data_IF_467272536884
#
_entry.id   IF_467272536884
#
_cell.length_a   1.000
_cell.length_b   1.000
_cell.length_c   1.000
_cell.angle_alpha   90.00
_cell.angle_beta   90.00
_cell.angle_gamma   90.00
#
_symmetry.space_group_name_H-M   'P 1'
#
loop_
_entity.id
_entity.type
_entity.pdbx_description
1 polymer ?
#
# COMPACT_ATOMS: atom_id res chain seq x y z
N UNK A 1 33.11 -26.37 -40.08
CA UNK A 1 32.94 -26.29 -38.08
C UNK A 1 33.84 -24.44 -37.74
N UNK A 2 33.62 -23.84 -38.54
CA UNK A 2 34.21 -22.59 -37.89
C UNK A 2 33.14 -21.96 -37.78
N UNK A 3 31.93 -21.63 -38.51
CA UNK A 3 30.60 -21.39 -39.02
C UNK A 3 29.75 -21.17 -37.96
N UNK A 4 29.86 -22.43 -37.43
CA UNK A 4 28.57 -23.13 -36.61
C UNK A 4 28.64 -22.72 -34.96
N UNK A 5 30.55 -22.21 -35.08
CA UNK A 5 31.07 -21.93 -33.39
C UNK A 5 31.00 -20.68 -33.27
N UNK A 6 30.77 -19.63 -34.77
CA UNK A 6 30.59 -18.24 -34.55
C UNK A 6 28.82 -18.15 -34.41
N UNK A 7 28.28 -19.09 -35.18
CA UNK A 7 26.77 -19.17 -34.44
C UNK A 7 25.81 -19.12 -33.16
N UNK A 8 27.14 -19.93 -32.20
CA UNK A 8 26.37 -20.25 -30.88
C UNK A 8 27.10 -18.89 -29.63
N UNK A 9 27.91 -17.91 -30.36
CA UNK A 9 28.38 -17.24 -29.56
C UNK A 9 27.15 -16.33 -29.82
N UNK A 10 26.94 -15.77 -30.39
CA UNK A 10 25.80 -14.48 -30.92
C UNK A 10 24.39 -14.98 -30.37
N UNK A 11 24.24 -16.28 -29.83
CA UNK A 11 23.14 -16.77 -29.63
C UNK A 11 23.23 -16.62 -27.26
N UNK A 12 24.37 -16.94 -27.02
CA UNK A 12 24.83 -15.99 -25.88
C UNK A 12 24.12 -14.54 -25.58
N UNK A 13 24.39 -14.08 -26.72
CA UNK A 13 24.26 -12.46 -25.89
C UNK A 13 22.99 -11.92 -26.08
N UNK A 14 22.33 -12.89 -26.67
CA UNK A 14 20.55 -11.94 -26.76
C UNK A 14 19.59 -12.28 -25.45
N UNK A 15 20.11 -12.49 -24.20
CA UNK A 15 19.27 -12.47 -23.20
C UNK A 15 19.39 -11.04 -22.80
N UNK A 16 18.46 -10.45 -22.97
CA UNK A 16 18.18 -8.91 -22.46
C UNK A 16 17.82 -9.41 -21.02
N UNK A 17 18.54 -9.56 -20.22
CA UNK A 17 18.98 -9.74 -18.77
C UNK A 17 17.54 -8.51 -18.18
N UNK A 18 16.27 -8.62 -17.87
CA UNK A 18 15.71 -7.95 -17.09
C UNK A 18 16.26 -7.75 -15.56
N UNK A 19 17.20 -6.87 -15.60
CA UNK A 19 18.07 -6.68 -14.60
C UNK A 19 16.85 -5.66 -13.63
N UNK A 20 16.80 -6.47 -12.52
CA UNK A 20 15.87 -5.84 -11.25
C UNK A 20 16.45 -4.83 -11.13
N UNK A 21 15.55 -3.58 -11.28
CA UNK A 21 16.13 -2.52 -11.19
C UNK A 21 15.89 -2.74 -9.05
N UNK A 22 17.55 -2.70 -8.45
CA UNK A 22 17.03 -2.64 -6.91
C UNK A 22 17.04 -1.32 -6.95
N UNK A 23 15.88 -0.70 -6.23
CA UNK A 23 15.62 0.35 -5.52
C UNK A 23 16.80 0.88 -4.85
N UNK A 24 17.26 1.53 -5.74
CA UNK A 24 18.01 3.00 -4.96
C UNK A 24 17.24 3.71 -3.64
N UNK A 25 17.59 3.42 -2.33
CA UNK A 25 17.69 4.31 -1.99
C UNK A 25 16.42 4.79 -0.71
N UNK A 26 15.62 3.78 -0.50
CA UNK A 26 14.56 3.80 0.03
C UNK A 26 14.26 3.32 1.56
N UNK A 27 15.10 4.61 2.71
CA UNK A 27 15.22 4.36 3.68
C UNK A 27 14.02 4.03 4.66
N UNK A 28 13.85 2.93 4.80
CA UNK A 28 12.48 2.20 5.70
C UNK A 28 13.19 2.50 7.25
N UNK A 29 12.33 3.75 7.85
CA UNK A 29 12.19 3.78 9.44
C UNK A 29 10.98 3.04 10.43
N UNK A 30 11.32 2.30 11.32
CA UNK A 30 10.28 1.58 11.84
C UNK A 30 10.56 2.69 13.44
N UNK A 31 9.58 3.20 14.15
CA UNK A 31 9.98 4.05 15.58
C UNK A 31 8.01 4.03 16.12
N UNK A 32 7.91 4.20 17.53
CA UNK A 32 6.77 4.33 18.07
C UNK A 32 6.41 5.68 18.75
N UNK A 33 5.37 5.49 17.93
CA UNK A 33 4.43 6.60 18.84
C UNK A 33 3.26 6.79 19.73
N UNK A 34 3.70 6.94 20.84
CA UNK A 34 2.58 6.67 21.72
C UNK A 34 1.72 5.10 21.78
N UNK A 35 2.98 4.41 21.70
CA UNK A 35 2.50 2.56 21.76
C UNK A 35 1.85 2.64 20.32
N UNK A 36 1.72 3.11 18.96
CA UNK A 36 1.42 2.93 17.47
C UNK A 36 2.43 2.86 16.96
N UNK A 37 3.42 1.32 16.32
CA UNK A 37 4.01 0.93 15.36
C UNK A 37 3.81 1.64 14.31
N UNK A 38 4.85 2.51 13.57
CA UNK A 38 4.92 3.58 12.45
C UNK A 38 6.58 2.75 11.63
N UNK A 39 5.65 2.66 10.07
CA UNK A 39 6.39 2.39 9.30
C UNK A 39 6.42 2.95 8.49
N UNK A 40 7.82 4.04 8.07
CA UNK A 40 7.87 5.70 6.89
C UNK A 40 8.79 4.78 6.00
N UNK A 41 8.43 5.14 4.95
CA UNK A 41 9.55 4.93 3.34
C UNK A 41 9.15 5.54 3.29
N UNK A 42 10.99 6.89 3.19
CA UNK A 42 11.10 8.20 1.93
C UNK A 42 11.21 7.46 0.62
N UNK A 43 10.62 8.64 -0.44
CA UNK A 43 10.38 7.77 -1.71
C UNK A 43 10.96 9.67 -2.11
N UNK A 44 11.88 9.56 -2.65
CA UNK A 44 12.12 11.11 -3.11
C UNK A 44 11.87 11.19 -4.40
N UNK A 45 11.62 10.18 -5.35
CA UNK A 45 11.02 10.08 -6.95
C UNK A 45 9.81 9.95 -7.05
N UNK A 46 8.74 10.06 -6.40
CA UNK A 46 7.69 10.11 -6.48
C UNK A 46 7.29 10.96 -5.81
N UNK A 47 6.12 12.36 -6.03
CA UNK A 47 5.46 13.33 -6.31
C UNK A 47 4.17 13.16 -5.01
N UNK A 48 3.60 11.54 -4.70
CA UNK A 48 2.34 11.02 -4.04
C UNK A 48 3.03 10.30 -2.69
N UNK A 49 2.02 10.58 -2.07
CA UNK A 49 2.02 10.02 -0.65
C UNK A 49 1.36 8.83 -0.55
N UNK A 50 1.32 8.28 0.33
CA UNK A 50 0.65 6.80 0.15
C UNK A 50 0.28 6.77 1.92
N UNK A 51 -0.57 6.37 2.51
CA UNK A 51 -0.96 6.53 3.74
C UNK A 51 -1.92 5.08 4.14
N UNK A 52 -1.24 4.02 5.28
CA UNK A 52 -2.42 2.96 5.46
C UNK A 52 -2.38 3.33 6.77
N UNK A 53 -3.47 3.05 7.82
CA UNK A 53 -3.67 3.07 8.86
C UNK A 53 -4.69 1.24 9.43
N UNK A 54 -3.62 0.34 9.59
CA UNK A 54 -4.25 -0.82 9.82
C UNK A 54 -4.44 -1.14 11.86
N UNK A 55 -5.58 -1.66 11.53
CA UNK A 55 -5.64 -1.81 12.75
C UNK A 55 -6.08 -3.12 13.31
N UNK A 56 -5.08 -4.35 14.53
CA UNK A 56 -5.59 -5.64 14.70
C UNK A 56 -6.75 -5.23 15.10
N UNK A 57 -8.06 -6.39 14.04
CA UNK A 57 -9.33 -6.98 14.05
C UNK A 57 -9.30 -7.49 12.92
N UNK A 58 -10.89 -7.88 12.87
CA UNK A 58 -10.94 -8.73 11.71
C UNK A 58 -12.43 -9.44 12.06
N UNK A 59 -13.09 -10.05 11.21
CA UNK A 59 -13.83 -11.05 11.47
C UNK A 59 -13.99 -12.36 12.15
N UNK A 60 -13.22 -12.27 13.26
CA UNK A 60 -12.45 -13.53 14.16
C UNK A 60 -13.12 -13.00 14.83
N UNK A 61 -13.66 -12.03 15.44
CA UNK A 61 -14.38 -11.24 16.77
C UNK A 61 -15.28 -10.98 16.82
N UNK A 62 -16.13 -11.57 15.53
CA UNK A 62 -17.65 -11.45 15.28
C UNK A 62 -18.56 -12.41 15.86
N UNK A 63 -19.63 -12.10 16.90
CA UNK A 63 -20.55 -13.00 16.52
C UNK A 63 -20.98 -13.31 15.21
N UNK A 64 -22.73 -13.97 15.58
CA UNK A 64 -23.12 -14.05 14.28
C UNK A 64 -24.73 -12.64 14.75
N UNK A 65 -24.59 -11.91 16.01
CA UNK A 65 -25.21 -10.24 15.96
C UNK A 65 -24.48 -9.39 15.81
N UNK A 66 -23.53 -9.35 15.06
CA UNK A 66 -22.45 -8.56 14.78
C UNK A 66 -22.06 -8.34 13.77
N UNK A 67 -22.10 -9.48 13.01
CA UNK A 67 -21.50 -10.12 11.69
C UNK A 67 -21.60 -8.45 10.72
N UNK A 68 -20.33 -8.08 10.30
CA UNK A 68 -20.10 -6.99 9.27
C UNK A 68 -20.38 -5.92 9.84
N UNK A 69 -20.23 -5.79 11.07
CA UNK A 69 -20.19 -4.35 11.84
C UNK A 69 -18.68 -3.42 11.78
N UNK A 70 -17.83 -4.19 11.39
CA UNK A 70 -16.48 -3.66 11.25
C UNK A 70 -16.01 -3.02 9.95
N UNK A 71 -16.65 -3.85 8.92
CA UNK A 71 -16.67 -3.21 7.47
C UNK A 71 -17.81 -1.92 7.47
N UNK A 72 -19.13 -2.09 8.04
CA UNK A 72 -19.33 -0.99 7.93
C UNK A 72 -19.22 0.77 8.88
N UNK A 73 -18.19 -0.06 9.86
CA UNK A 73 -18.02 1.09 10.88
C UNK A 73 -16.55 1.85 9.88
N UNK A 74 -15.90 0.69 9.12
CA UNK A 74 -14.77 1.39 8.67
C UNK A 74 -14.96 2.23 6.90
N UNK A 75 -16.78 2.12 6.60
CA UNK A 75 -17.04 2.66 5.47
C UNK A 75 -17.19 3.62 5.72
N UNK A 76 -17.98 3.97 7.23
CA UNK A 76 -18.57 5.42 7.59
C UNK A 76 -17.16 6.08 8.00
N UNK A 77 -16.62 5.58 8.73
CA UNK A 77 -15.15 6.20 8.79
C UNK A 77 -14.37 6.83 8.18
N UNK A 78 -14.49 6.62 6.60
CA UNK A 78 -14.26 6.79 5.43
C UNK A 78 -14.40 8.15 5.15
N UNK A 79 -15.85 8.36 5.12
CA UNK A 79 -16.82 9.02 4.64
C UNK A 79 -16.84 10.63 5.75
N UNK A 80 -16.61 10.73 7.19
CA UNK A 80 -16.31 12.11 7.67
C UNK A 80 -16.43 11.42 8.92
N UNK A 81 -15.82 12.77 9.58
CA UNK A 81 -15.36 12.84 11.24
C UNK A 81 -15.86 14.06 11.82
N UNK A 82 -16.21 14.09 13.37
CA UNK A 82 -16.00 15.07 13.94
C UNK A 82 -15.72 16.34 13.25
N UNK A 83 -14.46 16.23 13.05
CA UNK A 83 -13.87 17.37 12.57
C UNK A 83 -13.80 17.66 10.70
N UNK A 84 -13.94 16.66 10.08
CA UNK A 84 -14.10 16.49 8.64
C UNK A 84 -15.44 16.55 8.11
N UNK A 85 -16.45 17.39 8.75
CA UNK A 85 -17.58 16.77 8.07
C UNK A 85 -17.98 16.41 6.28
N UNK A 86 -18.86 15.71 5.52
CA UNK A 86 -18.70 14.96 4.83
C UNK A 86 -18.01 16.20 3.29
N UNK A 87 -18.95 17.27 3.64
CA UNK A 87 -18.41 18.48 2.17
C UNK A 87 -17.26 18.84 2.61
N UNK A 88 -16.35 19.26 3.41
CA UNK A 88 -15.71 19.62 4.38
C UNK A 88 -14.96 18.77 3.32
N UNK A 89 -14.83 17.51 3.71
CA UNK A 89 -14.09 16.45 3.55
C UNK A 89 -13.81 16.14 2.10
N UNK A 90 -14.99 15.88 1.24
CA UNK A 90 -14.60 16.10 0.08
C UNK A 90 -14.41 16.82 -0.70
N UNK A 91 -14.47 17.98 -0.22
CA UNK A 91 -13.81 19.67 -1.26
C UNK A 91 -12.22 19.83 -1.24
N UNK A 92 -11.75 19.07 0.20
CA UNK A 92 -10.36 19.02 0.29
C UNK A 92 -10.00 17.76 -0.35
N UNK A 93 -10.44 16.55 -0.39
CA UNK A 93 -9.84 15.72 -1.14
C UNK A 93 -9.97 15.88 -2.93
N UNK A 94 -11.03 16.35 -3.32
CA UNK A 94 -11.13 17.56 -5.03
C UNK A 94 -9.64 18.40 -4.78
N UNK A 95 -9.73 18.96 -3.70
CA UNK A 95 -8.52 19.91 -4.25
C UNK A 95 -7.48 19.07 -4.14
N UNK A 96 -7.13 18.59 -3.50
CA UNK A 96 -5.71 17.48 -3.52
C UNK A 96 -5.95 16.67 -4.33
N UNK A 97 -6.58 16.22 -5.69
CA UNK A 97 -6.74 15.09 -5.86
C UNK A 97 -6.69 13.82 -5.03
N UNK A 98 -6.58 13.67 -4.01
CA UNK A 98 -6.77 12.64 -2.84
C UNK A 98 -7.79 11.71 -2.95
N UNK A 99 -7.64 10.21 -2.81
CA UNK A 99 -8.70 9.49 -2.35
C UNK A 99 -8.30 8.61 -1.01
N UNK A 100 -9.30 8.06 -0.46
CA UNK A 100 -9.77 7.52 0.87
C UNK A 100 -10.22 6.51 0.50
N UNK A 101 -9.94 4.95 0.87
CA UNK A 101 -10.53 3.36 1.12
C UNK A 101 -10.45 3.14 2.32
N UNK A 102 -11.66 1.70 2.28
CA UNK A 102 -11.56 1.54 3.47
C UNK A 102 -12.26 -0.08 3.21
N UNK A 103 -11.54 -1.08 3.76
CA UNK A 103 -12.00 -2.65 4.33
C UNK A 103 -11.25 -2.96 4.96
N UNK A 104 -11.82 -4.17 5.49
CA UNK A 104 -12.19 -5.21 6.20
C UNK A 104 -11.54 -6.37 5.95
N UNK A 105 -10.77 -7.33 6.23
CA UNK A 105 -9.86 -8.62 5.86
C UNK A 105 -9.76 -9.71 7.48
N UNK A 106 -9.59 -10.83 6.92
CA UNK A 106 -9.75 -12.03 8.01
C UNK A 106 -8.12 -11.78 8.29
N UNK A 107 -7.75 -11.42 9.70
CA UNK A 107 -6.57 -11.33 10.08
C UNK A 107 -6.37 -12.95 10.45
N UNK A 108 -5.14 -13.43 9.42
CA UNK A 108 -4.94 -14.82 10.31
C UNK A 108 -3.78 -14.43 11.17
N UNK A 109 -3.95 -14.74 11.95
CA UNK A 109 -2.64 -15.25 12.96
C UNK A 109 -1.55 -16.13 12.85
#
# INVERSE_FOLDING_TARGET
>A
MKLIKFLLIISFFAIPSYAQTAATGATVSEFDVNGLKVIFKRRTSSPTVSVGLFVRGGVRNQSPGNAGIENLALSVAAESSKRFPREVLRKELSRTGSVIGSGSALTSA
#
